data_IF_866013583961
#
_entry.id   IF_866013583961
#
_cell.length_a   1.000
_cell.length_b   1.000
_cell.length_c   1.000
_cell.angle_alpha   90.00
_cell.angle_beta   90.00
_cell.angle_gamma   90.00
#
_symmetry.space_group_name_H-M   'P 1'
#
loop_
_entity.id
_entity.type
_entity.pdbx_description
1 polymer ?
#
# COMPACT_ATOMS: atom_id res chain seq x y z
N UNK A 1 8.83 -11.15 0.87
CA UNK A 1 8.02 -12.07 1.79
C UNK A 1 6.95 -11.85 0.54
N UNK A 2 5.74 -12.69 0.74
CA UNK A 2 4.62 -12.53 0.04
C UNK A 2 3.55 -11.90 1.26
N UNK A 3 3.44 -10.31 0.80
CA UNK A 3 2.09 -9.73 1.84
C UNK A 3 0.97 -9.88 1.03
N UNK A 4 -0.17 -10.49 1.75
CA UNK A 4 -1.75 -10.33 1.68
C UNK A 4 -2.39 -9.43 1.93
N UNK A 5 -2.60 -8.81 0.92
CA UNK A 5 -3.55 -7.25 1.09
C UNK A 5 -4.90 -7.86 1.27
N UNK A 6 -6.24 -7.40 2.00
CA UNK A 6 -7.36 -7.44 2.18
C UNK A 6 -8.07 -6.96 0.56
N UNK A 7 -8.46 -7.70 0.09
CA UNK A 7 -9.12 -7.58 -1.45
C UNK A 7 -8.41 -8.47 -2.34
N UNK A 8 -7.71 -9.57 -1.84
CA UNK A 8 -7.47 -10.77 -2.47
C UNK A 8 -6.04 -10.39 -3.57
N UNK A 9 -5.36 -9.74 -3.34
CA UNK A 9 -4.16 -9.23 -3.72
C UNK A 9 -2.72 -9.55 -2.77
N UNK A 10 -1.69 -9.88 -3.36
CA UNK A 10 -0.46 -10.01 -3.40
C UNK A 10 0.49 -9.29 -3.08
N UNK A 11 0.81 -8.63 -2.42
CA UNK A 11 2.49 -7.24 -2.95
C UNK A 11 3.51 -8.75 -2.32
N UNK A 12 4.69 -8.28 -3.66
CA UNK A 12 5.80 -8.69 -2.38
C UNK A 12 7.04 -7.80 -2.11
N UNK A 13 6.52 -8.15 -0.75
CA UNK A 13 6.93 -6.78 0.33
C UNK A 13 8.94 -6.37 -0.29
N UNK A 14 9.50 -7.50 -1.20
CA UNK A 14 10.90 -7.41 -1.67
C UNK A 14 10.68 -6.41 -2.40
N UNK A 15 10.17 -6.26 -2.87
CA UNK A 15 9.90 -5.68 -4.04
C UNK A 15 8.81 -3.73 -3.78
N UNK A 16 8.87 -3.75 -2.92
CA UNK A 16 8.02 -2.04 -2.57
C UNK A 16 9.27 -0.93 -2.47
N UNK A 17 8.83 -0.39 -3.64
CA UNK A 17 10.03 0.78 -3.82
C UNK A 17 9.74 1.88 -3.10
N UNK A 18 8.31 2.51 -2.99
CA UNK A 18 7.90 3.67 -2.14
C UNK A 18 6.02 3.35 -1.35
N UNK A 19 6.07 4.32 -0.14
CA UNK A 19 4.76 3.94 0.04
C UNK A 19 4.07 5.53 0.27
N UNK A 20 3.51 6.01 -0.33
CA UNK A 20 2.69 7.23 -0.35
C UNK A 20 1.52 7.53 0.01
N UNK A 21 1.19 8.51 1.33
CA UNK A 21 0.06 8.87 1.80
C UNK A 21 -0.26 10.42 1.67
N UNK A 22 -1.70 10.64 1.23
CA UNK A 22 -1.85 11.52 1.11
C UNK A 22 -3.72 12.17 0.95
N UNK A 23 -4.28 13.26 1.67
CA UNK A 23 -5.72 13.16 2.04
C UNK A 23 -5.85 13.86 0.87
N UNK A 24 -7.03 13.40 0.10
CA UNK A 24 -7.75 13.89 -0.58
C UNK A 24 -8.62 14.98 -0.21
N UNK A 25 -8.59 16.38 -0.38
CA UNK A 25 -9.05 17.27 0.33
C UNK A 25 -10.82 17.08 -0.33
N UNK A 26 -11.21 16.75 -1.12
CA UNK A 26 -12.62 17.13 -1.38
C UNK A 26 -13.19 16.16 -0.64
N UNK A 27 -13.05 14.52 -0.89
CA UNK A 27 -13.71 13.80 0.04
C UNK A 27 -13.26 13.46 1.35
N UNK A 28 -11.92 14.13 1.40
CA UNK A 28 -11.32 13.84 2.97
C UNK A 28 -11.35 12.47 3.52
N UNK A 29 -11.07 11.49 2.33
CA UNK A 29 -10.80 10.18 2.49
C UNK A 29 -9.01 10.15 2.27
N UNK A 30 -8.16 9.39 3.07
CA UNK A 30 -6.61 8.79 2.81
C UNK A 30 -6.43 8.23 1.51
N UNK A 31 -5.64 8.37 0.71
CA UNK A 31 -4.87 7.30 -0.14
C UNK A 31 -3.96 7.07 0.46
N UNK A 32 -3.23 5.52 0.17
CA UNK A 32 -2.09 5.05 0.83
C UNK A 32 -1.81 4.30 -1.01
N UNK A 33 -0.49 4.99 -1.84
CA UNK A 33 0.12 4.51 -3.04
C UNK A 33 1.29 3.64 -2.21
N UNK A 34 0.75 2.30 -3.11
CA UNK A 34 2.46 1.69 -2.87
C UNK A 34 3.02 1.38 -4.39
N UNK A 35 3.46 1.98 -4.40
CA UNK A 35 4.95 1.85 -5.38
C UNK A 35 5.73 0.21 -5.49
N UNK A 36 5.63 -0.91 -6.72
CA UNK A 36 6.66 -1.72 -6.31
C UNK A 36 6.82 -2.13 -7.77
N UNK A 37 7.64 -2.80 -7.76
CA UNK A 37 8.31 -4.02 -8.86
C UNK A 37 7.37 -5.44 -9.05
N UNK A 38 6.44 -5.39 -10.25
CA UNK A 38 6.13 -7.08 -10.24
C UNK A 38 7.09 -7.94 -10.95
N UNK A 39 6.83 -9.00 -10.26
CA UNK A 39 8.33 -10.03 -10.54
C UNK A 39 8.92 -10.11 -12.24
N UNK A 40 9.78 -9.80 -11.53
CA UNK A 40 11.49 -9.35 -12.25
C UNK A 40 11.42 -8.61 -13.71
N UNK A 41 10.00 -8.38 -14.32
CA UNK A 41 9.83 -7.22 -15.13
C UNK A 41 10.22 -5.72 -14.74
N UNK A 42 10.97 -4.78 -15.39
CA UNK A 42 11.21 -3.79 -15.49
C UNK A 42 10.45 -2.89 -15.46
N UNK A 43 9.25 -2.77 -15.18
CA UNK A 43 8.29 -2.13 -14.73
C UNK A 43 7.39 -1.73 -13.48
N UNK A 44 7.34 -0.87 -13.22
CA UNK A 44 6.70 -0.35 -11.72
C UNK A 44 5.10 -0.48 -12.03
N UNK A 45 4.67 -1.04 -10.92
CA UNK A 45 3.12 -1.08 -10.37
C UNK A 45 3.00 -0.13 -9.32
N UNK A 46 1.79 0.30 -9.58
CA UNK A 46 0.90 0.93 -8.40
C UNK A 46 -0.46 0.29 -7.82
N UNK A 47 -0.10 0.12 -6.56
CA UNK A 47 -1.42 -0.28 -5.36
C UNK A 47 -2.13 0.60 -5.20
N UNK A 48 -3.36 1.07 -5.10
CA UNK A 48 -4.22 1.94 -4.39
C UNK A 48 -4.99 1.60 -3.68
N UNK A 49 -5.01 2.29 -2.29
CA UNK A 49 -5.80 2.17 -1.58
C UNK A 49 -6.43 3.11 -1.07
N UNK A 50 -8.40 3.30 -0.65
CA UNK A 50 -8.55 4.58 -0.45
C UNK A 50 -9.13 4.23 1.17
N UNK A 51 -8.81 5.00 1.97
CA UNK A 51 -9.91 4.99 3.42
C UNK A 51 -10.78 6.16 3.91
N UNK A 52 -11.36 6.05 4.32
CA UNK A 52 -12.39 7.31 4.96
C UNK A 52 -11.62 7.91 6.27
N UNK A 53 -11.10 6.84 7.43
CA UNK A 53 -10.80 7.17 8.08
C UNK A 53 -8.99 6.95 8.67
N UNK A 54 -8.45 8.78 9.26
CA UNK A 54 -6.85 8.05 9.69
C UNK A 54 -6.43 6.74 10.43
N UNK A 55 -7.51 6.61 10.88
CA UNK A 55 -7.21 5.39 12.35
C UNK A 55 -6.94 4.24 11.02
N UNK A 56 -7.85 3.80 10.39
CA UNK A 56 -7.77 2.64 9.51
C UNK A 56 -6.60 2.49 8.22
N UNK A 57 -6.49 3.99 7.60
CA UNK A 57 -5.01 4.05 7.25
C UNK A 57 -3.78 3.81 8.23
N UNK A 58 -3.72 3.94 9.16
CA UNK A 58 -2.73 4.15 10.37
C UNK A 58 -2.29 2.27 10.29
N UNK A 59 -3.66 2.08 10.60
CA UNK A 59 -3.98 0.54 10.81
C UNK A 59 -3.35 -0.81 10.05
N UNK A 60 -3.57 -0.62 8.74
CA UNK A 60 -3.57 -1.07 7.52
C UNK A 60 -1.79 -0.47 7.08
N UNK A 61 -1.28 0.53 7.41
CA UNK A 61 0.03 0.92 6.98
C UNK A 61 1.08 0.25 8.37
N UNK A 62 0.96 -0.04 10.10
CA UNK A 62 1.65 -0.54 10.81
C UNK A 62 1.33 -1.93 10.55
N UNK A 63 0.31 -2.69 9.76
CA UNK A 63 0.24 -4.09 9.29
C UNK A 63 1.17 -4.37 8.70
N UNK A 64 1.17 -3.45 7.44
CA UNK A 64 2.28 -3.71 6.11
C UNK A 64 3.65 -3.39 6.63
N UNK A 65 4.10 -2.55 7.67
CA UNK A 65 5.52 -2.36 8.41
C UNK A 65 5.81 -3.77 9.00
N UNK A 66 4.80 -4.32 9.64
CA UNK A 66 5.13 -5.52 10.68
C UNK A 66 5.65 -6.59 9.59
N UNK A 67 5.25 -6.57 7.82
CA UNK A 67 5.30 -7.56 7.21
C UNK A 67 5.97 -7.44 6.03
N UNK A 68 6.98 -6.34 6.33
CA UNK A 68 8.65 -5.67 5.57
C UNK A 68 9.44 -6.30 6.89
N UNK A 69 9.38 -5.37 7.60
CA UNK A 69 10.26 -5.87 8.97
C UNK A 69 10.59 -6.99 9.13
#
# INVERSE_FOLDING_TARGET
MLVKIEDGFYLNSSHIIAIHVSKNMINQNFLVDIEYTPNNQKATGIYHKEFQSKLDADAFLQKLHQQIA
#
